data_IF_715993566158
#
_entry.id   IF_715993566158
#
_cell.length_a   1.000
_cell.length_b   1.000
_cell.length_c   1.000
_cell.angle_alpha   90.00
_cell.angle_beta   90.00
_cell.angle_gamma   90.00
#
_symmetry.space_group_name_H-M   'P 1'
#
loop_
_entity.id
_entity.type
_entity.pdbx_description
1 polymer ?
#
# COMPACT_ATOMS: atom_id res chain seq x y z
N UNK A 1 -7.11 39.24 13.33
CA UNK A 1 -6.31 38.53 13.81
C UNK A 1 -5.76 37.52 13.30
N UNK A 2 -5.42 37.34 12.06
CA UNK A 2 -4.74 35.82 11.59
C UNK A 2 -3.49 36.22 11.72
N UNK A 3 -3.13 35.21 12.72
CA UNK A 3 -1.60 34.20 12.61
C UNK A 3 -0.61 35.04 11.87
N UNK A 4 0.09 35.75 11.92
CA UNK A 4 1.62 35.81 11.57
C UNK A 4 2.62 34.66 12.20
N UNK A 5 1.60 33.34 11.59
CA UNK A 5 2.40 32.25 11.72
C UNK A 5 3.44 32.11 10.86
N UNK A 6 3.88 32.37 10.00
CA UNK A 6 5.20 32.50 9.08
C UNK A 6 6.12 33.71 9.53
N UNK A 7 6.80 33.51 10.27
CA UNK A 7 7.96 33.83 10.90
C UNK A 7 9.24 33.08 9.89
N UNK A 8 9.84 34.51 8.81
CA UNK A 8 10.71 34.04 8.14
C UNK A 8 11.74 33.34 8.85
N UNK A 9 11.83 31.94 8.62
CA UNK A 9 13.52 31.18 9.39
C UNK A 9 14.37 31.33 8.18
N UNK A 10 15.29 32.07 9.27
CA UNK A 10 16.66 32.51 8.09
C UNK A 10 17.12 30.93 7.55
N UNK A 11 17.71 31.85 6.46
CA UNK A 11 17.94 30.73 5.54
C UNK A 11 19.05 29.34 5.90
N UNK A 12 19.64 29.62 6.97
CA UNK A 12 20.49 28.72 7.99
C UNK A 12 19.40 27.56 8.87
N UNK A 13 18.18 28.44 9.14
CA UNK A 13 17.60 27.33 10.34
C UNK A 13 16.90 26.81 9.10
N UNK A 14 16.22 26.82 7.88
CA UNK A 14 15.74 26.20 6.87
C UNK A 14 16.34 25.13 6.29
N UNK A 15 18.14 24.87 6.22
CA UNK A 15 19.13 24.03 6.09
C UNK A 15 19.51 23.35 7.31
N UNK A 16 19.11 23.87 8.29
CA UNK A 16 18.78 22.94 9.66
C UNK A 16 17.99 21.79 9.49
N UNK A 17 16.62 22.53 9.76
CA UNK A 17 15.09 21.78 9.41
C UNK A 17 15.63 20.79 8.27
N UNK A 18 15.96 21.14 6.95
CA UNK A 18 16.41 20.20 6.05
C UNK A 18 17.08 19.07 5.64
N UNK A 19 17.73 19.25 7.08
CA UNK A 19 18.91 18.27 7.50
C UNK A 19 18.20 17.02 8.46
N UNK A 20 17.39 17.74 9.10
CA UNK A 20 16.50 16.96 10.40
C UNK A 20 15.49 16.63 9.74
N UNK A 21 14.91 16.85 8.83
CA UNK A 21 13.64 15.72 7.96
C UNK A 21 14.39 14.66 7.24
N UNK A 22 15.17 14.99 6.67
CA UNK A 22 16.28 13.88 6.09
C UNK A 22 16.79 13.01 6.87
N UNK A 23 17.21 13.32 7.94
CA UNK A 23 18.03 12.33 8.78
C UNK A 23 16.52 11.34 9.34
N UNK A 24 15.42 12.00 9.91
CA UNK A 24 13.95 11.46 10.37
C UNK A 24 13.95 10.64 9.25
N UNK A 25 13.90 10.76 8.00
CA UNK A 25 13.58 10.06 6.62
C UNK A 25 14.22 8.70 6.92
N UNK A 26 15.17 9.35 6.71
CA UNK A 26 16.39 8.24 6.45
C UNK A 26 16.06 6.83 7.64
N UNK A 27 16.58 7.53 9.14
CA UNK A 27 15.80 6.08 10.11
C UNK A 27 14.73 5.59 9.92
N UNK A 28 13.76 6.56 9.12
CA UNK A 28 12.64 5.76 8.96
C UNK A 28 12.39 4.38 8.02
N UNK A 29 13.47 4.97 7.03
CA UNK A 29 13.51 4.37 6.15
C UNK A 29 14.62 2.83 5.86
N UNK A 30 15.65 3.14 7.03
CA UNK A 30 16.29 2.15 7.20
C UNK A 30 15.40 1.15 8.01
N UNK A 31 15.04 1.44 9.27
CA UNK A 31 13.67 0.57 10.30
C UNK A 31 13.06 -0.24 9.50
N UNK A 32 12.44 0.16 8.08
CA UNK A 32 11.72 -0.51 7.43
C UNK A 32 12.30 -1.40 6.99
N UNK A 33 13.13 -1.10 6.06
CA UNK A 33 14.24 -1.90 5.30
C UNK A 33 14.45 -3.18 5.98
N UNK A 34 14.97 -3.19 7.53
CA UNK A 34 15.51 -4.28 8.28
C UNK A 34 14.42 -4.79 8.58
N UNK A 35 12.73 -4.54 8.81
CA UNK A 35 12.10 -5.29 9.23
C UNK A 35 11.82 -6.13 8.04
N UNK A 36 11.59 -5.88 7.10
CA UNK A 36 11.13 -6.57 5.46
C UNK A 36 12.50 -7.80 5.55
N UNK A 37 13.57 -7.23 5.74
CA UNK A 37 14.35 -8.25 5.83
C UNK A 37 14.59 -9.48 6.56
N UNK A 38 14.07 -8.78 8.49
CA UNK A 38 13.87 -9.55 9.32
C UNK A 38 12.77 -11.00 8.77
N UNK A 39 11.15 -10.54 8.27
CA UNK A 39 10.37 -11.39 7.77
C UNK A 39 10.77 -12.56 7.05
N UNK A 40 11.85 -11.92 5.46
CA UNK A 40 12.48 -12.74 4.58
C UNK A 40 12.96 -13.87 5.15
N UNK A 41 13.90 -13.42 6.37
CA UNK A 41 14.78 -14.55 7.00
C UNK A 41 13.84 -15.78 7.68
N UNK A 42 12.58 -15.42 8.37
CA UNK A 42 12.33 -16.08 8.89
C UNK A 42 11.58 -16.96 7.96
N UNK A 43 10.93 -16.65 6.51
CA UNK A 43 9.98 -17.31 5.86
C UNK A 43 10.85 -18.46 5.26
N UNK A 44 12.20 -18.26 5.24
CA UNK A 44 13.14 -19.07 4.41
C UNK A 44 13.65 -20.03 5.28
N UNK A 45 13.25 -20.35 6.56
CA UNK A 45 13.89 -20.98 7.37
C UNK A 45 12.36 -22.45 8.02
N UNK A 46 11.12 -22.11 7.23
CA UNK A 46 10.36 -23.45 6.89
C UNK A 46 10.47 -23.82 5.64
N UNK A 47 11.31 -23.27 5.00
CA UNK A 47 11.26 -24.66 3.58
C UNK A 47 12.07 -25.59 3.40
N UNK A 48 13.00 -26.25 4.78
CA UNK A 48 14.08 -26.61 4.61
C UNK A 48 13.61 -28.60 5.55
N UNK A 49 12.71 -28.88 5.03
CA UNK A 49 12.38 -30.04 5.47
C UNK A 49 11.48 -30.69 3.78
N UNK A 50 12.65 -31.17 3.20
CA UNK A 50 12.23 -32.93 2.87
C UNK A 50 13.09 -33.03 1.96
N UNK A 51 13.63 -33.93 2.23
CA UNK A 51 15.25 -34.87 1.54
C UNK A 51 14.03 -35.87 0.11
N UNK A 52 15.60 -35.76 -0.88
CA UNK A 52 15.04 -36.86 -1.81
C UNK A 52 13.41 -37.95 -1.73
N UNK A 53 13.38 -37.49 -2.79
CA UNK A 53 12.48 -39.02 -3.19
C UNK A 53 12.43 -38.95 -4.86
N UNK A 54 13.24 -39.60 -5.77
CA UNK A 54 12.84 -39.77 -6.91
C UNK A 54 11.82 -40.74 -7.04
N UNK A 55 10.76 -40.23 -7.80
CA UNK A 55 9.73 -41.55 -8.17
C UNK A 55 9.18 -41.06 -9.42
N UNK A 56 9.28 -42.08 -10.37
CA UNK A 56 8.45 -41.90 -11.90
C UNK A 56 7.20 -41.92 -12.01
N UNK A 57 6.89 -41.12 -12.78
CA UNK A 57 5.79 -41.00 -12.96
C UNK A 57 4.12 -41.37 -12.88
N UNK A 58 3.35 -40.34 -12.65
CA UNK A 58 1.99 -40.31 -13.11
C UNK A 58 1.12 -39.02 -13.95
N UNK A 59 0.67 -39.31 -14.94
CA UNK A 59 -0.40 -39.00 -15.95
C UNK A 59 -1.48 -38.18 -15.13
N UNK A 60 -1.62 -37.02 -15.39
CA UNK A 60 -2.59 -36.13 -15.69
C UNK A 60 -3.78 -36.18 -13.78
N UNK A 61 -3.28 -34.66 -13.23
CA UNK A 61 -4.67 -34.30 -13.02
C UNK A 61 -4.28 -32.75 -13.05
N UNK A 62 -4.95 -31.58 -13.48
CA UNK A 62 -5.52 -30.51 -13.08
C UNK A 62 -5.69 -30.53 -11.84
N UNK A 63 -4.75 -29.42 -10.84
CA UNK A 63 -5.03 -29.19 -9.47
C UNK A 63 -4.49 -28.15 -9.45
N UNK A 64 -5.94 -27.22 -10.18
CA UNK A 64 -6.01 -25.80 -9.44
C UNK A 64 -5.59 -25.30 -8.04
N UNK A 65 -4.17 -24.82 -8.15
CA UNK A 65 -3.91 -24.08 -6.95
C UNK A 65 -5.32 -23.07 -6.58
N UNK A 66 -5.56 -24.43 -5.43
CA UNK A 66 -6.66 -23.60 -4.66
C UNK A 66 -5.79 -22.08 -3.66
N UNK A 67 -5.44 -21.03 -4.91
CA UNK A 67 -5.27 -19.74 -4.20
C UNK A 67 -6.67 -19.73 -3.39
N UNK A 68 -6.96 -19.29 -1.40
CA UNK A 68 -7.55 -19.10 -0.75
C UNK A 68 -8.42 -17.63 -1.70
N UNK A 69 -9.36 -18.19 -2.19
CA UNK A 69 -10.01 -17.10 -2.47
C UNK A 69 -9.84 -15.77 -1.43
N UNK A 70 -9.30 -14.80 -1.89
CA UNK A 70 -9.14 -13.50 -1.08
C UNK A 70 -10.77 -12.93 -1.08
N UNK A 71 -11.17 -12.38 0.04
CA UNK A 71 -12.42 -12.03 -0.26
C UNK A 71 -12.50 -10.92 -1.27
N UNK A 72 -13.62 -10.72 -2.26
CA UNK A 72 -13.62 -10.06 -3.03
C UNK A 72 -13.59 -8.79 -2.34
N UNK A 73 -12.58 -7.80 -2.70
CA UNK A 73 -12.09 -6.76 -2.18
C UNK A 73 -13.46 -5.78 -2.51
N UNK A 74 -14.15 -5.15 -1.50
CA UNK A 74 -15.49 -4.54 -2.07
C UNK A 74 -15.06 -2.99 -2.63
N UNK A 75 -15.39 -2.63 -3.28
CA UNK A 75 -15.47 -1.09 -3.81
C UNK A 75 -16.19 0.13 -2.14
N UNK A 76 -15.14 0.72 -2.46
CA UNK A 76 -14.89 1.62 -1.17
C UNK A 76 -16.67 2.77 -1.87
N UNK A 77 -17.30 3.02 -0.74
CA UNK A 77 -17.98 4.05 -0.92
C UNK A 77 -17.76 5.53 0.13
N UNK A 78 -18.14 6.64 -0.98
CA UNK A 78 -17.98 8.16 0.62
C UNK A 78 -18.94 8.53 0.52
N UNK A 79 -19.72 8.85 1.76
CA UNK A 79 -20.79 9.10 1.71
C UNK A 79 -20.74 10.80 2.12
N UNK A 80 -19.69 11.67 1.68
CA UNK A 80 -19.74 12.80 1.84
C UNK A 80 -18.87 13.62 3.06
N UNK A 81 -18.46 12.54 4.18
CA UNK A 81 -17.79 13.17 5.55
C UNK A 81 -16.72 13.36 5.22
N UNK A 82 -15.98 14.62 4.93
CA UNK A 82 -14.75 14.92 4.97
C UNK A 82 -13.46 13.97 5.81
N UNK A 83 -14.04 13.79 7.23
CA UNK A 83 -12.77 13.20 7.53
C UNK A 83 -12.74 11.95 7.43
N UNK A 84 -13.90 10.80 6.54
CA UNK A 84 -13.15 9.77 6.10
C UNK A 84 -13.03 9.93 4.81
N UNK A 85 -12.72 11.00 4.13
CA UNK A 85 -12.04 11.15 2.66
C UNK A 85 -10.66 10.37 3.10
N UNK A 86 -9.60 10.69 3.72
CA UNK A 86 -8.57 10.40 3.70
C UNK A 86 -8.56 8.44 3.27
N UNK A 87 -9.46 8.29 4.70
CA UNK A 87 -9.23 6.48 4.42
C UNK A 87 -10.38 6.23 2.98
N UNK A 88 -10.90 6.93 2.65
CA UNK A 88 -11.96 6.54 1.49
C UNK A 88 -10.94 5.90 0.46
N UNK A 89 -9.69 7.50 0.18
CA UNK A 89 -9.26 7.68 -1.13
C UNK A 89 -7.98 6.94 -0.82
N UNK A 90 -7.10 6.17 0.54
CA UNK A 90 -6.33 4.99 0.25
C UNK A 90 -6.98 3.36 -0.24
N UNK A 91 -8.28 3.43 -0.26
CA UNK A 91 -8.90 2.38 -0.43
C UNK A 91 -9.15 2.11 -2.02
N UNK A 92 -9.70 3.41 -2.28
CA UNK A 92 -9.91 3.49 -3.76
C UNK A 92 -8.55 3.25 -4.63
N UNK A 93 -7.57 4.10 -3.87
CA UNK A 93 -6.17 3.98 -4.39
C UNK A 93 -6.05 2.57 -4.81
N UNK A 94 -6.04 1.27 -3.94
CA UNK A 94 -5.55 -0.23 -3.68
C UNK A 94 -6.67 -0.97 -4.67
N UNK A 95 -8.17 0.08 -4.86
CA UNK A 95 -8.71 -1.43 -5.41
C UNK A 95 -8.86 -0.52 -7.05
N UNK A 96 -9.01 0.47 -7.49
CA UNK A 96 -9.14 1.25 -8.70
C UNK A 96 -7.59 2.02 -9.28
N UNK A 97 -7.18 2.89 -8.66
CA UNK A 97 -6.56 4.15 -9.25
C UNK A 97 -4.72 3.13 -9.64
N UNK A 98 -4.58 2.05 -9.08
CA UNK A 98 -3.15 1.66 -8.91
C UNK A 98 -3.43 0.70 -10.10
N UNK A 99 -4.21 0.93 -10.50
CA UNK A 99 -4.52 -0.86 -12.02
C UNK A 99 -4.76 0.58 -13.34
N UNK A 100 -2.99 -0.36 -13.88
CA UNK A 100 -2.68 -0.26 -14.58
C UNK A 100 -3.38 -0.47 -16.32
N UNK A 101 -4.69 -1.38 -16.10
CA UNK A 101 -5.45 -2.07 -17.09
C UNK A 101 -6.79 -1.00 -17.28
N UNK A 102 -6.98 0.16 -16.24
CA UNK A 102 -7.81 1.22 -16.82
C UNK A 102 -7.68 2.51 -17.16
N UNK A 103 -7.79 3.11 -18.24
CA UNK A 103 -7.92 4.23 -18.54
C UNK A 103 -8.63 5.57 -17.64
N UNK A 104 -8.06 6.39 -17.57
CA UNK A 104 -8.36 7.76 -16.85
C UNK A 104 -10.21 7.97 -16.81
N UNK A 105 -11.22 7.74 -18.16
CA UNK A 105 -12.42 7.92 -18.19
C UNK A 105 -12.96 6.69 -17.35
N UNK A 106 -12.27 5.74 -17.96
CA UNK A 106 -12.98 4.16 -16.63
C UNK A 106 -12.31 4.29 -15.33
N UNK A 107 -11.36 4.74 -14.56
CA UNK A 107 -11.22 5.33 -13.40
C UNK A 107 -11.96 6.08 -12.88
N UNK A 108 -12.15 7.59 -13.67
CA UNK A 108 -13.00 8.28 -13.33
C UNK A 108 -14.45 7.87 -13.22
N UNK A 109 -15.04 7.34 -14.07
CA UNK A 109 -16.33 6.30 -13.76
C UNK A 109 -16.80 5.70 -12.44
N UNK A 110 -15.31 4.73 -12.31
CA UNK A 110 -15.48 4.07 -11.08
C UNK A 110 -15.33 5.20 -9.48
N UNK A 111 -14.96 6.36 -9.83
CA UNK A 111 -15.10 7.05 -8.73
C UNK A 111 -16.29 7.56 -8.44
N UNK A 112 -16.98 8.31 -9.69
CA UNK A 112 -18.60 8.26 -9.46
C UNK A 112 -19.21 7.29 -9.19
N UNK A 113 -19.68 6.24 -9.33
CA UNK A 113 -19.98 5.25 -8.91
C UNK A 113 -19.79 4.70 -7.28
N UNK A 114 -18.37 5.25 -6.68
CA UNK A 114 -18.08 5.29 -5.10
C UNK A 114 -19.05 6.47 -4.41
N UNK A 115 -19.34 7.40 -5.07
CA UNK A 115 -20.16 8.57 -4.08
C UNK A 115 -21.49 7.91 -3.88
N UNK A 116 -21.87 8.18 -2.62
CA UNK A 116 -23.24 8.11 -2.33
C UNK A 116 -23.90 9.47 -0.98
N UNK A 117 -24.76 9.89 -0.97
CA UNK A 117 -25.44 10.86 0.12
C UNK A 117 -25.03 12.37 -0.54
N UNK A 118 -24.49 12.76 0.40
CA UNK A 118 -23.99 14.17 -0.51
C UNK A 118 -22.44 14.08 -0.52
N UNK A 119 -21.86 13.52 -1.17
CA UNK A 119 -20.54 13.51 -2.07
C UNK A 119 -20.48 13.94 -3.45
#
# INVERSE_FOLDING_TARGET
MQLQLEAALTGEERDQEAKHWVALSERTQIARREARARIRQMEGSLSNCSASSNDRGHRSNSKTSGKERLPELKMPVFSGKVLEFPAFWDRFQGCVHNRTDLDDASNFSYLLSSLSGEA
#
